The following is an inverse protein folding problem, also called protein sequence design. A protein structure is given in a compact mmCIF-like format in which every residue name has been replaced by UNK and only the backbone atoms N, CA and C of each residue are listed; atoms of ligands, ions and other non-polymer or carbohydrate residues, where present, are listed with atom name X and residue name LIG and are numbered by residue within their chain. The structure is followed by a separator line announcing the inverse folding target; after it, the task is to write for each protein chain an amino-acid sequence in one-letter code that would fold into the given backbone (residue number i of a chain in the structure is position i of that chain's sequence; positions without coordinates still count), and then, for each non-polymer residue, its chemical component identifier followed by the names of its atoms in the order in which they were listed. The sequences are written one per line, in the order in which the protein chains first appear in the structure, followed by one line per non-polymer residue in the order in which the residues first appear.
data_IF_671263175701
#
_entry.id   IF_671263175701
#
_cell.length_a   1.000
_cell.length_b   1.000
_cell.length_c   1.000
_cell.angle_alpha   90.00
_cell.angle_beta   90.00
_cell.angle_gamma   90.00
#
_symmetry.space_group_name_H-M   'P 1'
#
loop_
_entity.id
_entity.type
_entity.pdbx_description
1 polymer ?
#
# COMPACT_ATOMS: atom_id res chain seq x y z
N UNK A 1 -19.81 -9.22 -11.52
CA UNK A 1 -19.14 -8.71 -10.16
C UNK A 1 -19.02 -9.86 -9.51
N UNK A 2 -17.83 -9.71 -9.35
CA UNK A 2 -17.20 -11.05 -8.29
C UNK A 2 -17.87 -11.27 -6.78
N UNK A 3 -18.07 -11.88 -6.05
CA UNK A 3 -18.26 -11.85 -5.00
C UNK A 3 -17.14 -11.27 -3.86
N UNK A 4 -17.42 -10.55 -3.06
CA UNK A 4 -16.77 -10.52 -2.14
C UNK A 4 -16.00 -11.09 -1.01
N UNK A 5 -14.60 -11.61 -1.12
CA UNK A 5 -14.23 -12.01 -0.49
C UNK A 5 -13.55 -12.11 1.01
N UNK A 6 -14.49 -11.58 1.88
CA UNK A 6 -13.71 -10.66 3.34
C UNK A 6 -12.42 -11.28 3.95
N UNK A 7 -11.71 -11.22 4.49
CA UNK A 7 -11.40 -11.72 5.68
C UNK A 7 -12.29 -12.49 6.79
N UNK A 8 -11.93 -13.47 7.47
CA UNK A 8 -12.69 -14.38 8.51
C UNK A 8 -12.12 -14.37 10.13
N UNK A 9 -12.05 -14.17 10.82
CA UNK A 9 -11.34 -14.50 12.22
C UNK A 9 -11.50 -15.95 12.29
N UNK A 10 -10.36 -16.81 12.79
CA UNK A 10 -10.72 -18.26 12.95
C UNK A 10 -11.48 -19.00 13.99
N UNK A 11 -11.54 -17.82 15.38
CA UNK A 11 -12.65 -18.52 16.59
C UNK A 11 -13.90 -17.97 16.36
N UNK A 12 -14.35 -17.44 15.66
CA UNK A 12 -15.99 -17.07 15.41
C UNK A 12 -16.35 -16.72 14.02
N UNK A 13 -15.32 -17.31 13.18
CA UNK A 13 -16.07 -16.48 11.85
C UNK A 13 -16.57 -15.37 11.16
N UNK A 14 -16.23 -14.52 12.21
CA UNK A 14 -16.63 -13.00 11.87
C UNK A 14 -15.73 -12.65 10.57
N UNK A 15 -16.84 -11.47 10.19
CA UNK A 15 -16.10 -11.18 8.68
C UNK A 15 -15.45 -9.89 9.47
N UNK A 16 -13.90 -9.58 9.29
CA UNK A 16 -13.18 -8.54 9.12
C UNK A 16 -13.27 -7.06 8.41
N UNK A 17 -13.58 -6.35 8.30
CA UNK A 17 -13.70 -4.77 7.62
C UNK A 17 -12.60 -4.11 8.11
N UNK A 18 -12.10 -3.81 7.21
CA UNK A 18 -9.91 -3.13 7.13
C UNK A 18 -8.75 -4.15 7.20
N UNK A 19 -7.28 -3.82 7.89
CA UNK A 19 -6.46 -4.96 7.64
C UNK A 19 -6.34 -5.35 9.15
N UNK A 20 -5.76 -6.48 9.28
CA UNK A 20 -5.50 -7.02 10.15
C UNK A 20 -4.51 -6.31 10.63
N UNK A 21 -3.68 -6.69 12.11
CA UNK A 21 -2.70 -6.66 12.45
C UNK A 21 -1.54 -7.68 11.87
N UNK A 22 -1.65 -9.07 11.47
CA UNK A 22 -0.69 -9.51 10.46
C UNK A 22 -0.78 -9.00 9.47
N UNK A 23 -1.68 -8.56 8.83
CA UNK A 23 -1.25 -8.34 7.55
C UNK A 23 -0.72 -7.34 7.16
N UNK A 24 -0.60 -6.41 8.22
CA UNK A 24 0.11 -4.67 7.90
C UNK A 24 1.58 -5.24 8.53
N UNK A 25 1.70 -6.40 9.46
CA UNK A 25 2.82 -6.74 9.83
C UNK A 25 4.23 -7.64 9.37
N UNK A 26 3.29 -8.59 8.79
CA UNK A 26 3.93 -9.97 8.62
C UNK A 26 4.95 -9.45 7.84
N UNK A 27 4.62 -8.59 6.35
CA UNK A 27 5.33 -8.61 5.38
C UNK A 27 6.72 -7.67 5.80
N UNK A 28 6.81 -6.89 6.33
CA UNK A 28 7.59 -5.74 7.18
C UNK A 28 8.62 -7.06 8.05
N UNK A 29 7.93 -7.36 8.70
CA UNK A 29 8.71 -8.55 9.77
C UNK A 29 9.74 -9.14 9.38
N UNK A 30 9.10 -10.28 7.92
CA UNK A 30 9.70 -11.25 6.97
C UNK A 30 10.85 -10.61 6.15
N UNK A 31 10.60 -9.34 5.62
CA UNK A 31 11.07 -8.79 4.44
C UNK A 31 12.30 -7.74 4.93
N UNK A 32 11.46 -6.42 5.42
CA UNK A 32 12.41 -5.65 5.70
C UNK A 32 13.21 -5.57 7.00
N UNK A 33 12.63 -6.31 8.00
CA UNK A 33 13.39 -6.36 9.69
C UNK A 33 14.90 -7.26 9.24
N UNK A 34 14.42 -8.57 8.28
CA UNK A 34 15.97 -9.30 8.24
C UNK A 34 16.57 -7.95 7.84
N UNK A 35 17.05 -7.63 6.38
CA UNK A 35 17.39 -7.02 5.79
C UNK A 35 18.87 -6.06 6.67
N UNK A 36 17.58 -5.07 7.42
CA UNK A 36 18.46 -4.50 8.25
C UNK A 36 19.35 -4.77 9.45
N UNK A 37 18.12 -6.37 10.11
CA UNK A 37 19.25 -6.69 10.99
C UNK A 37 19.83 -7.74 10.81
N UNK A 38 20.69 -8.31 9.58
CA UNK A 38 21.82 -9.10 8.74
C UNK A 38 23.24 -7.48 8.78
N UNK A 39 22.18 -5.94 8.33
CA UNK A 39 23.32 -5.01 8.32
C UNK A 39 23.75 -4.80 9.50
N UNK A 40 23.05 -4.73 10.69
CA UNK A 40 23.36 -4.07 12.10
C UNK A 40 23.82 -5.33 13.31
N UNK A 41 23.59 -6.53 12.65
CA UNK A 41 24.19 -7.40 13.16
C UNK A 41 25.35 -8.20 13.83
N UNK A 42 26.34 -7.03 13.50
CA UNK A 42 27.79 -6.87 13.75
C UNK A 42 27.72 -6.26 14.91
N UNK A 43 27.12 -5.38 15.89
CA UNK A 43 27.33 -5.16 17.21
C UNK A 43 27.02 -5.87 17.98
N UNK A 44 25.73 -6.72 17.99
CA UNK A 44 25.42 -7.41 19.22
C UNK A 44 26.42 -8.86 18.87
N UNK A 45 26.73 -9.21 17.72
CA UNK A 45 27.82 -9.69 17.64
C UNK A 45 28.99 -9.81 18.55
N UNK A 46 30.02 -8.41 18.36
CA UNK A 46 31.12 -8.36 19.10
C UNK A 46 30.87 -7.76 20.35
N UNK A 47 29.42 -7.58 20.61
CA UNK A 47 29.04 -7.66 22.50
C UNK A 47 28.90 -9.37 22.92
N UNK A 48 28.87 -9.83 22.25
CA UNK A 48 28.63 -11.06 22.42
C UNK A 48 29.91 -11.94 22.48
N UNK A 49 31.37 -11.60 21.58
CA UNK A 49 32.17 -11.84 21.73
C UNK A 49 33.02 -11.37 22.53
N UNK A 50 33.01 -10.09 23.28
CA UNK A 50 33.33 -9.71 24.27
C UNK A 50 33.03 -9.97 25.49
N UNK A 51 31.75 -10.44 25.64
CA UNK A 51 30.59 -11.60 26.90
C UNK A 51 31.45 -12.68 26.86
N UNK A 52 31.60 -13.36 25.97
CA UNK A 52 32.54 -14.57 25.86
C UNK A 52 33.85 -14.81 26.17
N UNK A 53 34.48 -13.52 25.97
CA UNK A 53 36.18 -13.48 26.01
C UNK A 53 36.26 -13.32 27.38
N UNK A 54 34.92 -12.46 28.20
CA UNK A 54 35.32 -11.94 29.80
C UNK A 54 35.02 -13.18 30.32
N UNK A 55 33.95 -14.34 30.16
CA UNK A 55 33.01 -15.81 30.65
C UNK A 55 34.42 -16.57 30.73
N UNK A 56 35.68 -16.62 29.73
CA UNK A 56 36.45 -17.59 29.03
C UNK A 56 37.67 -17.05 30.39
N UNK A 57 38.08 -15.68 30.30
CA UNK A 57 38.97 -15.25 31.38
C UNK A 57 38.52 -15.63 32.63
N UNK A 58 37.51 -15.66 33.45
CA UNK A 58 36.82 -15.65 34.44
C UNK A 58 36.53 -17.43 34.66
N UNK A 59 37.70 -18.18 33.89
CA UNK A 59 37.77 -19.69 34.30
C UNK A 59 36.26 -20.46 34.09
N UNK A 60 35.35 -19.75 32.84
CA UNK A 60 34.04 -20.71 32.68
C UNK A 60 34.27 -21.03 31.27
N UNK A 61 34.19 -22.64 31.08
CA UNK A 61 34.46 -23.40 29.92
C UNK A 61 33.04 -24.07 29.71
N UNK A 62 31.58 -23.87 29.65
CA UNK A 62 30.80 -24.41 29.60
C UNK A 62 30.15 -24.46 27.85
N UNK A 63 29.26 -25.47 27.75
CA UNK A 63 29.10 -26.01 26.42
C UNK A 63 28.48 -25.14 25.72
N UNK A 64 27.34 -23.82 26.04
CA UNK A 64 27.11 -22.69 25.74
C UNK A 64 28.68 -21.68 24.97
N UNK A 65 29.47 -21.34 25.47
CA UNK A 65 30.77 -20.85 25.23
C UNK A 65 31.52 -21.39 23.69
N UNK A 66 31.47 -22.87 24.05
CA UNK A 66 31.60 -23.63 22.77
C UNK A 66 30.96 -23.34 21.55
N UNK A 67 29.28 -23.56 21.21
CA UNK A 67 28.59 -23.27 20.67
C UNK A 67 28.51 -21.71 20.22
N UNK A 68 28.83 -20.93 20.98
CA UNK A 68 29.51 -19.69 20.64
C UNK A 68 30.87 -19.59 19.90
N UNK A 69 31.28 -20.49 20.03
CA UNK A 69 32.93 -20.11 19.64
C UNK A 69 33.34 -19.46 18.09
N UNK A 70 32.36 -20.03 16.74
CA UNK A 70 32.11 -19.46 15.51
C UNK A 70 31.57 -18.41 15.39
N UNK A 71 32.77 -17.41 14.64
CA UNK A 71 31.79 -16.04 14.67
C UNK A 71 30.63 -15.89 13.71
N UNK A 72 30.51 -16.55 12.97
CA UNK A 72 29.15 -17.03 12.10
C UNK A 72 27.95 -17.28 13.50
N UNK A 73 28.42 -17.68 14.32
CA UNK A 73 26.66 -18.46 15.10
C UNK A 73 26.64 -16.75 15.84
N UNK A 74 28.06 -16.35 16.01
CA UNK A 74 27.94 -14.86 16.78
C UNK A 74 26.44 -13.86 16.31
N UNK A 75 27.38 -13.69 15.00
CA UNK A 75 26.73 -12.83 13.99
C UNK A 75 25.63 -13.21 13.90
N UNK A 76 25.12 -14.44 13.21
CA UNK A 76 23.40 -14.83 13.47
C UNK A 76 23.08 -14.67 14.83
N UNK A 77 23.23 -14.61 15.70
CA UNK A 77 22.76 -14.67 16.84
C UNK A 77 22.66 -12.66 16.74
N UNK A 78 23.46 -12.42 16.80
CA UNK A 78 23.18 -11.15 16.91
C UNK A 78 22.22 -10.36 16.02
N UNK A 79 22.17 -10.50 14.52
CA UNK A 79 21.09 -10.25 13.57
C UNK A 79 19.85 -10.68 14.50
N UNK A 80 19.58 -11.97 14.88
CA UNK A 80 18.14 -12.22 15.08
C UNK A 80 18.26 -11.41 16.47
N UNK A 81 18.59 -11.28 17.24
CA UNK A 81 18.41 -10.39 18.25
C UNK A 81 18.30 -8.78 17.83
N UNK A 82 18.82 -8.36 16.83
CA UNK A 82 18.40 -6.99 16.57
C UNK A 82 17.14 -7.61 15.11
N UNK A 83 16.79 -8.47 14.96
CA UNK A 83 15.70 -8.61 14.17
C UNK A 83 14.43 -8.39 14.83
N UNK A 84 14.72 -9.37 15.91
CA UNK A 84 13.77 -10.17 17.36
C UNK A 84 13.45 -7.98 17.88
N UNK A 85 14.09 -7.40 18.10
CA UNK A 85 14.03 -6.08 18.71
C UNK A 85 13.58 -5.04 17.80
N UNK A 86 13.53 -5.08 16.79
CA UNK A 86 13.09 -4.16 15.93
C UNK A 86 11.53 -4.46 15.06
N UNK A 87 11.50 -5.74 15.21
CA UNK A 87 10.22 -6.48 14.82
C UNK A 87 8.96 -5.92 16.23
N UNK A 88 9.56 -6.19 17.34
CA UNK A 88 8.67 -6.12 18.15
C UNK A 88 8.59 -4.63 18.55
N UNK A 89 9.76 -3.76 18.08
CA UNK A 89 9.69 -2.27 18.51
C UNK A 89 8.36 -1.73 17.37
N UNK A 90 9.13 -2.12 16.17
CA UNK A 90 7.35 -1.88 15.04
C UNK A 90 6.29 -2.31 15.33
N UNK A 91 5.56 -3.44 16.30
CA UNK A 91 4.99 -4.34 16.35
C UNK A 91 4.13 -3.50 17.60
N UNK A 92 4.68 -2.56 18.63
CA UNK A 92 4.16 -2.03 19.76
C UNK A 92 2.90 -0.77 19.06
N UNK A 93 3.67 0.24 18.03
CA UNK A 93 2.77 1.29 17.90
C UNK A 93 1.53 0.16 16.57
N UNK A 94 1.77 -0.34 15.94
CA UNK A 94 0.49 -1.00 15.38
C UNK A 94 -0.33 -1.81 16.47
N UNK A 95 0.03 -2.18 17.41
CA UNK A 95 -1.09 -2.76 18.74
C UNK A 95 -1.49 -1.73 19.13
N UNK A 96 -1.44 -0.25 19.57
CA UNK A 96 -1.66 0.65 19.99
C UNK A 96 -2.74 1.54 19.29
N UNK A 97 -2.57 1.70 18.08
CA UNK A 97 -3.01 2.62 16.88
C UNK A 97 -4.02 1.44 16.28
N UNK A 98 -3.98 0.72 16.66
CA UNK A 98 -5.01 -0.88 16.08
C UNK A 98 -6.69 -0.22 16.15
N UNK A 99 -7.43 -0.01 15.39
CA UNK A 99 -8.74 -0.15 14.69
C UNK A 99 -9.10 -1.09 14.39
N UNK A 100 -9.77 -2.21 14.06
CA UNK A 100 -10.74 -2.97 13.04
C UNK A 100 -12.07 -2.99 13.39
N UNK A 101 -12.94 -2.82 12.54
CA UNK A 101 -14.28 -3.14 12.52
C UNK A 101 -14.50 -4.71 12.43
N UNK A 102 -15.07 -5.53 13.03
CA UNK A 102 -16.07 -6.84 12.93
C UNK A 102 -17.28 -7.31 12.84
N UNK A 103 -17.73 -7.47 11.93
CA UNK A 103 -18.84 -8.14 11.59
C UNK A 103 -19.46 -9.55 11.34
N UNK A 104 -20.04 -9.32 12.71
CA UNK A 104 -20.97 -10.82 13.20
C UNK A 104 -22.04 -10.89 11.78
N UNK A 105 -21.86 -12.18 11.11
CA UNK A 105 -23.12 -12.07 10.59
C UNK A 105 -24.36 -12.79 10.66
N UNK A 106 -24.45 -13.57 11.74
CA UNK A 106 -25.26 -14.49 12.23
C UNK A 106 -26.13 -13.86 13.42
N UNK A 107 -25.51 -12.52 13.90
CA UNK A 107 -26.54 -11.60 14.89
C UNK A 107 -26.11 -10.29 14.10
N UNK A 108 -26.04 -10.32 12.87
CA UNK A 108 -25.91 -8.85 12.76
C UNK A 108 -25.79 -7.79 13.42
N UNK A 109 -24.60 -7.87 13.90
CA UNK A 109 -23.97 -6.63 14.34
C UNK A 109 -22.46 -6.51 14.30
N UNK A 110 -22.23 -5.35 14.30
CA UNK A 110 -20.51 -4.53 14.53
C UNK A 110 -20.36 -4.84 15.27
N UNK A 111 -19.12 -4.97 15.86
CA UNK A 111 -17.79 -4.56 16.51
C UNK A 111 -16.66 -3.76 16.37
N UNK A 112 -16.89 -2.85 16.86
CA UNK A 112 -15.63 -1.83 16.79
C UNK A 112 -14.84 -2.60 18.20
N UNK A 113 -13.38 -2.49 17.51
CA UNK A 113 -11.76 -2.92 18.24
C UNK A 113 -11.01 -2.19 18.06
N UNK A 114 -10.39 -1.91 19.14
CA UNK A 114 -9.89 -1.07 19.54
C UNK A 114 -8.43 -1.90 20.58
N UNK A 115 -7.25 -2.30 19.98
CA UNK A 115 -6.41 -2.35 20.83
C UNK A 115 -6.31 -4.36 20.97
N UNK A 116 -7.39 -4.84 20.80
CA UNK A 116 -7.97 -6.10 20.91
C UNK A 116 -9.06 -6.17 22.02
N UNK A 117 -9.82 -4.95 22.20
CA UNK A 117 -11.24 -5.40 23.09
C UNK A 117 -11.86 -4.55 21.98
N UNK A 118 -13.63 -5.34 22.53
CA UNK A 118 -14.57 -4.61 22.07
C UNK A 118 -14.84 -3.44 22.60
N UNK A 119 -14.86 -2.13 22.38
CA UNK A 119 -14.97 -1.45 22.52
C UNK A 119 -16.57 -0.93 22.28
N UNK A 120 -17.23 -1.01 21.33
CA UNK A 120 -18.55 -0.08 20.90
C UNK A 120 -19.29 -1.23 20.43
N UNK A 121 -20.38 -1.73 20.75
CA UNK A 121 -21.08 -2.61 18.99
C UNK A 121 -22.49 -1.94 18.98
N UNK A 122 -22.55 -2.38 17.76
CA UNK A 122 -23.85 -1.76 16.81
C UNK A 122 -24.64 -2.66 16.34
N UNK A 123 -25.74 -2.54 16.19
CA UNK A 123 -26.49 -3.33 15.07
C UNK A 123 -26.05 -2.70 13.75
N UNK A 124 -26.44 -3.97 12.60
CA UNK A 124 -26.22 -3.55 11.18
C UNK A 124 -26.96 -2.93 10.33
N UNK A 125 -28.35 -2.82 11.15
CA UNK A 125 -29.66 -1.99 10.48
C UNK A 125 -29.42 -0.17 10.69
N UNK A 126 -28.63 0.20 11.49
CA UNK A 126 -28.17 1.28 11.76
C UNK A 126 -27.49 1.86 10.68
N UNK A 127 -26.73 0.78 10.33
CA UNK A 127 -25.45 1.39 9.15
C UNK A 127 -26.55 2.14 7.74
N UNK A 128 -26.13 3.37 7.35
CA UNK A 128 -26.86 3.80 6.44
C UNK A 128 -25.96 4.08 5.14
N UNK A 129 -24.37 4.36 5.10
CA UNK A 129 -23.92 4.37 4.49
C UNK A 129 -22.48 4.28 4.70
N UNK A 130 -22.01 3.10 3.66
CA UNK A 130 -20.33 2.69 3.55
C UNK A 130 -19.60 2.81 2.49
N UNK A 131 -18.82 3.05 2.98
CA UNK A 131 -17.10 3.98 2.34
C UNK A 131 -16.02 3.64 2.44
N UNK A 132 -15.23 3.03 1.13
CA UNK A 132 -14.11 2.61 1.04
C UNK A 132 -12.94 3.03 0.14
N UNK A 133 -11.74 3.84 0.62
CA UNK A 133 -10.75 3.84 -0.49
C UNK A 133 -10.18 2.84 -0.84
N UNK A 134 -10.14 3.00 -2.02
CA UNK A 134 -9.64 1.26 -2.48
C UNK A 134 -7.76 1.46 -2.85
N UNK A 135 -7.21 3.04 -2.35
CA UNK A 135 -5.88 2.86 -2.28
C UNK A 135 -5.02 2.69 -1.22
N UNK A 136 -3.71 2.50 -1.02
CA UNK A 136 -3.49 1.98 -0.03
C UNK A 136 -3.06 3.32 0.78
N UNK A 137 -3.30 3.17 2.09
CA UNK A 137 -3.36 4.38 3.04
C UNK A 137 -4.85 5.20 3.30
N UNK A 138 -5.71 4.31 2.29
CA UNK A 138 -6.84 5.23 2.34
C UNK A 138 -7.77 4.62 3.16
N UNK A 139 -8.88 5.63 3.61
CA UNK A 139 -9.80 5.39 4.94
C UNK A 139 -10.83 5.01 4.54
N UNK A 140 -11.45 3.98 5.09
CA UNK A 140 -12.97 3.51 5.11
C UNK A 140 -13.99 4.41 6.40
N UNK A 141 -15.09 4.53 6.03
CA UNK A 141 -15.84 4.97 6.66
C UNK A 141 -17.61 4.60 6.61
N UNK A 142 -17.82 4.05 8.20
CA UNK A 142 -19.31 3.93 8.60
C UNK A 142 -20.06 4.68 9.09
N UNK A 143 -20.93 5.20 8.61
CA UNK A 143 -21.71 6.33 9.32
C UNK A 143 -23.27 5.70 9.43
N UNK A 144 -23.69 5.89 10.82
CA UNK A 144 -24.90 5.21 11.58
C UNK A 144 -25.83 6.86 11.25
N UNK A 145 -27.53 5.47 11.27
CA UNK A 145 -28.52 6.19 11.19
C UNK A 145 -28.57 7.57 12.29
N UNK A 146 -27.84 7.36 13.52
CA UNK A 146 -27.79 8.41 14.40
C UNK A 146 -26.47 9.69 13.95
N UNK A 147 -26.19 9.16 12.86
CA UNK A 147 -24.99 10.76 12.74
C UNK A 147 -23.57 10.06 12.53
N UNK A 148 -23.54 9.26 13.70
CA UNK A 148 -22.11 8.36 14.25
C UNK A 148 -21.23 8.15 12.81
N UNK A 149 -19.93 8.41 12.84
CA UNK A 149 -19.00 7.80 12.28
C UNK A 149 -18.22 6.96 12.98
N UNK A 150 -17.86 5.78 12.10
CA UNK A 150 -16.73 4.71 12.40
C UNK A 150 -15.89 4.87 10.98
N UNK A 151 -14.23 5.47 11.46
CA UNK A 151 -13.52 5.71 10.62
C UNK A 151 -12.49 4.35 11.00
N UNK A 152 -12.19 3.54 9.65
CA UNK A 152 -11.54 2.47 9.91
C UNK A 152 -9.94 2.97 8.85
N UNK A 153 -9.18 3.11 9.38
CA UNK A 153 -7.54 3.13 8.67
C UNK A 153 -7.58 1.89 7.67
N UNK A 154 -6.58 2.55 6.94
CA UNK A 154 -6.33 1.44 5.65
C UNK A 154 -6.86 0.93 4.92
N UNK A 155 -8.05 0.97 4.59
CA UNK A 155 -9.14 0.16 3.95
C UNK A 155 -8.63 -0.26 2.89
N UNK A 156 -7.77 0.30 1.96
CA UNK A 156 -7.31 -0.25 0.85
C UNK A 156 -5.52 -0.65 0.77
N UNK A 157 -5.65 -1.34 1.85
CA UNK A 157 -4.39 -2.16 2.23
C UNK A 157 -4.13 -3.25 1.41
N UNK A 158 -5.18 -4.16 1.04
CA UNK A 158 -5.16 -5.37 0.61
C UNK A 158 -6.72 -5.75 0.30
N UNK A 159 -6.85 -6.33 -1.06
CA UNK A 159 -7.72 -6.99 -1.66
C UNK A 159 -9.01 -7.36 -0.44
N UNK A 160 -8.72 -8.11 1.11
CA UNK A 160 -9.41 -9.09 1.28
C UNK A 160 -9.76 -8.02 2.67
N UNK A 161 -9.12 -7.10 2.86
CA UNK A 161 -9.40 -5.55 3.52
C UNK A 161 -10.79 -4.75 3.14
N UNK A 162 -10.63 -4.73 1.80
CA UNK A 162 -11.23 -3.79 0.98
C UNK A 162 -12.61 -4.54 0.96
N UNK A 163 -12.76 -5.81 0.51
CA UNK A 163 -14.10 -7.29 0.63
C UNK A 163 -15.04 -6.57 1.23
N UNK A 164 -14.09 -6.60 2.93
CA UNK A 164 -14.84 -6.41 4.16
C UNK A 164 -15.38 -5.09 3.97
N UNK A 165 -15.51 -4.00 3.52
CA UNK A 165 -16.39 -2.82 3.41
C UNK A 165 -17.26 -3.69 2.21
N UNK A 166 -16.99 -3.85 1.40
CA UNK A 166 -17.98 -4.46 0.02
C UNK A 166 -19.16 -5.67 0.52
N UNK A 167 -18.93 -6.90 1.41
CA UNK A 167 -19.57 -7.80 2.55
C UNK A 167 -20.34 -7.22 3.07
N UNK A 168 -20.08 -5.73 3.69
CA UNK A 168 -20.85 -5.12 4.73
C UNK A 168 -21.62 -4.09 4.24
N UNK A 169 -21.01 -3.58 2.62
CA UNK A 169 -22.51 -3.11 1.96
C UNK A 169 -23.69 -4.19 1.44
N UNK A 170 -23.34 -5.41 0.94
CA UNK A 170 -23.98 -6.49 0.61
C UNK A 170 -24.85 -6.73 1.73
N UNK A 171 -23.91 -6.79 3.00
CA UNK A 171 -25.19 -7.26 4.34
C UNK A 171 -26.01 -5.77 4.87
N UNK A 172 -25.39 -4.86 4.52
CA UNK A 172 -26.94 -3.87 4.62
C UNK A 172 -27.10 -3.08 3.61
N UNK A 173 -27.51 -4.11 2.50
CA UNK A 173 -28.55 -3.60 1.19
C UNK A 173 -28.27 -2.24 0.72
N UNK A 174 -26.80 -1.84 0.66
CA UNK A 174 -25.94 -1.03 0.14
C UNK A 174 -25.64 -0.70 -1.20
N UNK A 175 -25.64 0.13 -1.43
CA UNK A 175 -24.58 0.24 -3.23
C UNK A 175 -23.16 -0.67 -2.77
N UNK A 176 -22.85 -1.57 -3.75
CA UNK A 176 -22.10 -2.35 -3.03
C UNK A 176 -20.84 -1.82 -4.31
N UNK A 177 -19.32 -1.28 -3.78
CA UNK A 177 -18.48 -0.82 -4.67
C UNK A 177 -18.07 -2.08 -5.34
N UNK A 178 -17.61 -1.53 -6.88
CA UNK A 178 -16.57 -2.62 -7.51
C UNK A 178 -15.74 -2.99 -6.79
N UNK A 179 -15.19 -4.04 -6.97
CA UNK A 179 -13.96 -5.16 -6.79
C UNK A 179 -12.27 -3.82 -6.86
N UNK A 180 -11.73 -3.98 -5.78
CA UNK A 180 -10.29 -3.18 -5.51
C UNK A 180 -9.52 -2.91 -6.83
N UNK A 181 -9.58 -3.75 -7.78
CA UNK A 181 -8.28 -4.12 -8.76
C UNK A 181 -9.11 -3.07 -9.95
N UNK A 182 -11.00 -3.27 -10.21
CA UNK A 182 -11.50 -2.42 -10.59
C UNK A 182 -11.08 -0.69 -10.04
N UNK A 183 -11.13 -0.28 -9.17
CA UNK A 183 -11.24 0.97 -8.87
C UNK A 183 -10.08 1.61 -8.85
N UNK A 184 -8.68 0.23 -9.12
CA UNK A 184 -7.56 0.62 -8.68
C UNK A 184 -7.24 0.97 -10.32
N UNK A 185 -7.43 0.35 -10.96
CA UNK A 185 -7.60 0.39 -12.39
C UNK A 185 -8.22 1.03 -13.55
N UNK A 186 -9.25 2.05 -12.81
CA UNK A 186 -9.62 3.12 -13.18
C UNK A 186 -9.18 4.29 -12.82
N UNK A 187 -8.62 4.52 -11.20
CA UNK A 187 -8.16 5.42 -11.26
C UNK A 187 -6.62 5.93 -11.95
N UNK A 188 -6.23 4.49 -12.13
CA UNK A 188 -5.06 4.55 -13.23
C UNK A 188 -5.58 4.73 -14.52
N UNK A 189 -6.39 4.56 -14.79
CA UNK A 189 -6.56 4.39 -16.35
C UNK A 189 -6.50 6.64 -16.30
N UNK A 190 -7.55 7.47 -15.18
CA UNK A 190 -8.25 8.52 -15.29
C UNK A 190 -6.65 9.43 -15.14
N UNK A 191 -5.99 8.56 -14.43
CA UNK A 191 -4.45 9.97 -14.14
C UNK A 191 -3.47 9.52 -15.11
N UNK A 192 -3.49 8.85 -15.77
CA UNK A 192 -2.91 8.32 -17.39
C UNK A 192 -3.40 9.30 -18.55
N UNK A 193 -4.77 9.33 -18.84
CA UNK A 193 -5.50 10.41 -19.88
C UNK A 193 -5.30 11.72 -19.27
N UNK A 194 -5.17 12.01 -17.78
CA UNK A 194 -5.13 13.33 -17.71
C UNK A 194 -3.52 13.83 -18.25
N UNK A 195 -2.80 13.02 -17.30
CA UNK A 195 -1.49 13.40 -17.70
C UNK A 195 -0.98 13.23 -19.53
N UNK A 196 -1.72 12.73 -20.29
CA UNK A 196 -2.06 12.25 -21.68
C UNK A 196 -2.21 13.89 -22.11
N UNK A 197 -3.62 14.07 -21.30
CA UNK A 197 -4.52 15.36 -21.93
C UNK A 197 -2.85 16.83 -22.06
N UNK A 198 -2.43 16.83 -20.59
CA UNK A 198 -1.88 17.75 -20.19
C UNK A 198 -0.46 17.43 -21.22
N UNK A 199 -0.12 16.84 -21.86
CA UNK A 199 1.08 16.30 -22.40
C UNK A 199 0.61 16.93 -23.90
N UNK A 200 -0.63 16.50 -24.11
CA UNK A 200 -0.65 17.28 -25.60
C UNK A 200 -1.22 18.36 -25.64
N UNK A 201 -1.42 19.52 -24.74
CA UNK A 201 -1.67 20.86 -24.25
C UNK A 201 -0.75 21.45 -25.14
N UNK A 202 0.52 20.99 -23.95
CA UNK A 202 1.96 21.31 -24.44
C UNK A 202 2.64 21.13 -25.63
N UNK A 203 1.63 20.93 -26.68
CA UNK A 203 2.79 20.66 -28.08
C UNK A 203 1.17 20.99 -28.82
N UNK A 204 0.34 21.70 -28.33
CA UNK A 204 -1.05 22.11 -28.74
C UNK A 204 -1.84 21.14 -29.69
N UNK A 205 -1.62 19.66 -29.33
CA UNK A 205 -2.20 18.73 -29.95
C UNK A 205 -3.88 18.28 -29.54
N UNK A 206 -4.67 19.13 -30.55
CA UNK A 206 -5.92 18.96 -29.70
C UNK A 206 -6.56 17.36 -29.03
N UNK A 207 -7.49 17.38 -28.13
CA UNK A 207 -7.59 15.98 -27.51
C UNK A 207 -8.82 15.34 -28.08
N UNK A 208 -8.43 13.89 -28.11
CA UNK A 208 -9.55 13.29 -29.51
C UNK A 208 -10.20 12.01 -28.30
N UNK A 209 -11.57 11.91 -28.20
CA UNK A 209 -12.17 10.56 -27.48
C UNK A 209 -11.90 9.52 -27.92
N UNK A 210 -10.87 9.20 -28.48
CA UNK A 210 -10.09 7.99 -29.26
C UNK A 210 -9.34 7.44 -28.37
N UNK A 211 -8.51 8.56 -27.95
CA UNK A 211 -7.77 8.22 -26.67
C UNK A 211 -7.61 7.84 -25.58
N UNK A 212 -9.26 8.18 -25.25
CA UNK A 212 -9.44 7.56 -23.46
C UNK A 212 -9.65 6.26 -23.43
N UNK A 213 -9.96 5.93 -25.20
CA UNK A 213 -9.82 3.96 -25.21
C UNK A 213 -8.72 3.27 -25.81
N UNK A 214 -7.92 4.17 -26.50
CA UNK A 214 -6.93 3.78 -27.21
C UNK A 214 -5.21 4.77 -26.93
N UNK A 215 -4.55 3.68 -26.31
CA UNK A 215 -2.88 4.75 -25.64
C UNK A 215 -2.36 4.39 -27.04
N UNK A 216 -2.55 3.70 -27.92
CA UNK A 216 -1.63 2.94 -28.94
C UNK A 216 -1.44 4.54 -29.91
N UNK A 217 -2.94 4.58 -30.30
CA UNK A 217 -3.75 5.68 -30.97
C UNK A 217 -3.18 7.13 -30.65
N UNK A 218 -2.85 7.48 -29.20
CA UNK A 218 -2.47 8.59 -28.52
C UNK A 218 -0.86 8.55 -29.13
N UNK A 219 -0.35 7.68 -28.30
CA UNK A 219 1.25 7.53 -28.56
C UNK A 219 1.57 7.60 -29.68
N UNK A 220 1.16 7.21 -31.02
CA UNK A 220 1.51 7.29 -32.20
C UNK A 220 1.19 8.72 -32.90
N UNK A 221 0.30 8.90 -32.99
CA UNK A 221 0.21 10.68 -33.07
C UNK A 221 0.94 11.40 -32.07
N UNK A 222 0.87 11.63 -30.70
CA UNK A 222 1.72 11.92 -30.51
C UNK A 222 3.52 12.40 -30.51
N UNK A 223 3.89 10.80 -31.11
CA UNK A 223 5.35 10.82 -31.59
C UNK A 223 5.50 11.38 -32.95
N UNK A 224 4.22 11.36 -33.77
CA UNK A 224 4.20 12.05 -35.04
C UNK A 224 4.25 13.51 -35.12
N UNK A 225 3.62 14.16 -34.03
CA UNK A 225 3.69 15.82 -33.46
C UNK A 225 4.96 15.98 -32.69
N UNK A 226 5.88 15.82 -32.41
CA UNK A 226 7.11 15.41 -31.72
C UNK A 226 7.96 15.48 -32.45
N UNK A 227 8.10 14.11 -33.45
CA UNK A 227 8.94 14.69 -34.97
C UNK A 227 8.38 15.56 -36.00
N UNK A 228 7.90 16.19 -35.93
CA UNK A 228 7.02 17.58 -36.67
C UNK A 228 7.58 18.55 -36.43
N UNK A 229 7.39 18.78 -34.83
CA UNK A 229 7.92 19.72 -34.07
C UNK A 229 9.57 19.67 -34.17
N UNK A 230 10.36 18.67 -34.18
CA UNK A 230 11.65 18.53 -34.02
C UNK A 230 11.92 18.54 -35.50
N UNK A 231 11.26 18.34 -36.39
CA UNK A 231 11.96 19.17 -38.00
C UNK A 231 12.09 17.83 -38.86
N UNK A 232 11.94 16.61 -38.17
CA UNK A 232 11.81 15.09 -38.57
C UNK A 232 11.21 14.57 -39.71
N UNK A 233 9.95 15.10 -39.56
CA UNK A 233 8.78 14.84 -40.33
C UNK A 233 7.92 16.07 -40.73
N UNK A 234 7.24 15.92 -42.12
CA UNK A 234 6.34 16.89 -42.78
C UNK A 234 5.26 17.78 -42.18
N UNK A 235 4.94 18.74 -41.56
CA UNK A 235 3.61 18.86 -40.76
C UNK A 235 2.42 18.84 -41.78
N UNK A 236 1.57 18.37 -40.85
CA UNK A 236 -0.12 18.44 -41.41
C UNK A 236 -1.00 19.57 -41.07
N UNK A 237 -2.42 19.59 -41.61
CA UNK A 237 -3.03 20.63 -41.50
C UNK A 237 -3.46 20.75 -40.05
N UNK A 238 -3.06 21.63 -39.44
CA UNK A 238 -3.06 22.22 -37.45
C UNK A 238 -2.56 21.05 -36.94
N UNK A 239 -0.90 21.06 -37.54
CA UNK A 239 0.13 20.77 -36.41
C UNK A 239 0.83 21.88 -36.17
N UNK A 240 1.22 22.14 -35.33
CA UNK A 240 2.10 23.35 -34.98
C UNK A 240 3.67 22.87 -35.49
N UNK A 241 3.95 24.14 -36.24
CA UNK A 241 5.08 24.37 -36.84
C UNK A 241 6.08 24.97 -36.19
N UNK A 242 7.42 24.58 -35.81
CA UNK A 242 8.36 25.31 -35.29
C UNK A 242 8.92 26.08 -36.06
N UNK A 243 8.13 27.74 -35.70
CA UNK A 243 8.07 28.87 -36.64
C UNK A 243 10.02 29.41 -35.95
N UNK A 244 10.43 29.54 -37.41
CA UNK A 244 12.01 29.47 -38.01
C UNK A 244 12.41 30.12 -37.07
N UNK A 245 13.24 29.57 -36.39
CA UNK A 245 15.01 30.31 -35.66
C UNK A 245 15.73 30.43 -36.57
N UNK A 246 15.19 31.29 -38.01
CA UNK A 246 16.08 31.12 -38.80
C UNK A 246 16.04 32.22 -39.31
N UNK A 247 15.88 33.50 -38.77
CA UNK A 247 16.32 34.58 -39.48
C UNK A 247 17.27 35.63 -38.78
N UNK A 248 18.41 36.34 -39.62
CA UNK A 248 19.28 37.25 -38.84
C UNK A 248 20.36 36.74 -38.20
N UNK A 249 21.10 36.41 -39.01
CA UNK A 249 23.14 37.25 -38.86
C UNK A 249 23.01 36.25 -40.45
N UNK A 250 23.24 36.69 -41.36
CA UNK A 250 23.76 38.19 -42.38
C UNK A 250 25.18 37.54 -41.97
N UNK A 251 25.27 37.51 -42.90
CA UNK A 251 27.16 37.34 -44.06
C UNK A 251 26.80 38.85 -44.32
N UNK A 252 27.11 40.05 -43.72
CA UNK A 252 28.04 40.60 -45.11
C UNK A 252 29.16 41.35 -43.88
N UNK A 253 30.83 40.57 -44.29
CA UNK A 253 31.76 41.24 -44.32
C UNK A 253 32.71 40.00 -45.50
#
# INVERSE_FOLDING_TARGET
MSAPAPRRTRRHGRQVVGPTLRARYLPGALIGVPLLALLLGTFPAAGIEQWRAVRLRAGHDGPLLRVLEPGLVQFLLGALLVWALVALWALVPLLITHRTVHLDPDVATLHRIRRLRIVESRPLHEVVRVEADAERGGIGVITFADGAEWVVPESGWDTASFDGFRALQVLAQLPVQPPRGEVIAAHRRAHRIGRDRESAERIGMPWQRAYDDDPSAFLAEFDRRRRVLGGKEPPRPGDLVREGRARGRGRDA
#
